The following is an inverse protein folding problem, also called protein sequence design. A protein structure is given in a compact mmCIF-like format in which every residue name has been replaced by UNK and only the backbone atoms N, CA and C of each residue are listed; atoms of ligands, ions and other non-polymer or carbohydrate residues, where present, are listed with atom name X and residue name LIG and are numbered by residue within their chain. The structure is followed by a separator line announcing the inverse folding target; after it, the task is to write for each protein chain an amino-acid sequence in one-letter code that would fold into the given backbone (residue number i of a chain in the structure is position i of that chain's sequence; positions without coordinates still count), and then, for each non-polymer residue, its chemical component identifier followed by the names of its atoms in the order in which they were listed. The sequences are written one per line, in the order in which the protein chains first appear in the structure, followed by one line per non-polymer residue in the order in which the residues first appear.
data_IF_675067140518
#
_entry.id   IF_675067140518
#
_cell.length_a   1.000
_cell.length_b   1.000
_cell.length_c   1.000
_cell.angle_alpha   90.00
_cell.angle_beta   90.00
_cell.angle_gamma   90.00
#
_symmetry.space_group_name_H-M   'P 1'
#
loop_
_entity.id
_entity.type
_entity.pdbx_description
1 polymer ?
#
# COMPACT_ATOMS: atom_id res chain seq x y z
N UNK A 1 -14.39 29.69 -3.66
CA UNK A 1 -13.76 28.43 -4.43
C UNK A 1 -14.61 26.71 -3.91
N UNK A 2 -14.81 25.84 -4.96
CA UNK A 2 -15.52 24.76 -4.10
C UNK A 2 -14.00 24.21 -3.47
N UNK A 3 -14.11 23.76 -2.19
CA UNK A 3 -13.84 22.79 -1.54
C UNK A 3 -14.16 21.36 -2.22
N UNK A 4 -12.95 20.58 -2.81
CA UNK A 4 -13.01 19.62 -3.09
C UNK A 4 -13.68 18.72 -1.92
N UNK A 5 -14.64 17.94 -2.55
CA UNK A 5 -15.17 16.91 -1.12
C UNK A 5 -13.50 16.32 -1.11
N UNK A 6 -13.06 15.62 0.29
CA UNK A 6 -12.49 14.83 0.80
C UNK A 6 -12.54 13.53 -0.35
N UNK A 7 -11.58 12.86 -1.68
CA UNK A 7 -11.72 12.29 -2.31
C UNK A 7 -11.43 10.97 -1.22
N UNK A 8 -12.50 9.73 -0.71
CA UNK A 8 -12.19 8.63 -0.11
C UNK A 8 -11.66 7.55 -1.19
N UNK A 9 -10.39 7.09 -1.47
CA UNK A 9 -9.87 6.11 -1.88
C UNK A 9 -10.92 4.61 -1.60
N UNK A 10 -10.96 3.52 -2.91
CA UNK A 10 -11.09 1.93 -2.34
C UNK A 10 -10.07 1.69 -1.73
N UNK A 11 -9.93 0.47 -1.19
CA UNK A 11 -8.59 0.02 -0.80
C UNK A 11 -8.91 -1.78 -1.44
N UNK A 12 -8.03 -2.16 -2.00
CA UNK A 12 -7.96 -3.40 -2.69
C UNK A 12 -6.64 -3.77 -2.11
N UNK A 13 -7.19 -4.99 -1.43
CA UNK A 13 -5.54 -6.24 -0.85
C UNK A 13 -5.76 -7.60 -1.76
N UNK A 14 -4.27 -7.12 -2.39
CA UNK A 14 -4.24 -8.74 -3.20
C UNK A 14 -4.06 -10.21 -2.17
N UNK A 15 -4.64 -10.94 -3.03
CA UNK A 15 -4.93 -12.34 -2.80
C UNK A 15 -3.29 -12.58 -1.36
N UNK A 16 -2.34 -12.50 -1.66
CA UNK A 16 -1.33 -12.72 -1.28
C UNK A 16 -1.00 -12.18 0.47
N UNK A 17 -1.47 -10.48 0.56
CA UNK A 17 -1.45 -9.50 1.52
C UNK A 17 -2.44 -10.19 2.36
N UNK A 18 -3.61 -10.61 1.97
CA UNK A 18 -5.37 -11.54 2.97
C UNK A 18 -4.33 -12.32 3.43
N UNK A 19 -3.40 -13.08 3.00
CA UNK A 19 -3.40 -14.58 3.56
C UNK A 19 -2.12 -14.24 4.48
N UNK A 20 -1.28 -13.28 4.32
CA UNK A 20 -0.05 -12.77 5.15
C UNK A 20 -0.61 -11.87 6.14
N UNK A 21 -1.14 -11.34 6.62
CA UNK A 21 -1.63 -10.47 7.67
C UNK A 21 -2.36 -11.16 8.44
N UNK A 22 -3.36 -12.10 8.61
CA UNK A 22 -3.87 -12.95 9.54
C UNK A 22 -2.36 -13.86 10.40
N UNK A 23 -1.24 -13.88 9.71
CA UNK A 23 -0.36 -14.91 10.62
C UNK A 23 0.54 -14.15 11.36
N UNK A 24 0.66 -12.57 11.58
CA UNK A 24 1.24 -12.15 11.89
C UNK A 24 0.73 -11.69 13.72
N UNK A 25 1.98 -11.20 14.08
CA UNK A 25 1.48 -10.95 15.65
C UNK A 25 0.47 -10.12 15.96
N UNK A 26 -0.28 -10.32 16.90
CA UNK A 26 -1.62 -9.34 17.10
C UNK A 26 -1.40 -8.03 17.08
N UNK A 27 -0.36 -7.64 17.55
CA UNK A 27 0.01 -5.82 17.85
C UNK A 27 0.60 -5.19 16.53
N UNK A 28 1.21 -6.22 15.82
CA UNK A 28 1.66 -6.18 14.43
C UNK A 28 0.68 -5.86 13.53
N UNK A 29 -0.26 -6.68 13.24
CA UNK A 29 -1.32 -6.77 12.29
C UNK A 29 -2.63 -6.48 12.94
N UNK A 30 -2.82 -5.76 13.68
CA UNK A 30 -3.61 -4.40 14.30
C UNK A 30 -3.30 -3.42 13.92
N UNK A 31 -1.95 -2.84 13.91
CA UNK A 31 -1.30 -2.02 13.47
C UNK A 31 -1.37 -1.77 11.62
N UNK A 32 -1.27 -2.91 11.03
CA UNK A 32 -1.19 -2.76 9.52
C UNK A 32 -2.58 -2.66 9.20
N UNK A 33 -3.44 -3.42 9.81
CA UNK A 33 -5.25 -3.06 9.23
C UNK A 33 -5.44 -1.86 8.93
N UNK A 34 -4.97 -1.04 10.71
CA UNK A 34 -5.54 0.59 10.92
C UNK A 34 -4.38 1.37 9.94
N UNK A 35 -3.49 0.99 9.45
CA UNK A 35 -2.58 1.82 8.79
C UNK A 35 -3.15 1.65 6.92
N UNK A 36 -3.28 0.61 6.83
CA UNK A 36 -4.31 0.38 5.49
C UNK A 36 -5.61 0.96 5.67
N UNK A 37 -6.30 1.05 6.60
CA UNK A 37 -7.58 1.59 6.20
C UNK A 37 -7.38 3.11 6.05
N UNK A 38 -6.70 3.76 7.10
CA UNK A 38 -5.84 4.89 6.99
C UNK A 38 -5.17 5.71 5.88
N UNK A 39 -5.06 4.72 4.78
CA UNK A 39 -5.04 5.17 3.29
C UNK A 39 -5.81 5.86 2.79
N UNK A 40 -7.03 5.08 2.63
CA UNK A 40 -8.52 5.82 1.82
C UNK A 40 -8.77 6.85 1.89
N UNK A 41 -8.31 7.15 3.49
CA UNK A 41 -8.41 8.92 3.67
C UNK A 41 -7.05 9.78 2.78
N UNK A 42 -5.76 9.28 3.85
CA UNK A 42 -4.69 9.87 3.23
C UNK A 42 -3.77 8.74 2.89
N UNK A 43 -3.67 8.68 1.54
CA UNK A 43 -2.88 8.07 0.38
C UNK A 43 -1.11 8.06 0.98
N UNK A 44 -0.99 9.41 0.86
CA UNK A 44 0.23 9.66 0.91
C UNK A 44 0.65 10.61 2.31
N UNK A 45 0.73 9.12 3.45
CA UNK A 45 1.56 9.73 4.34
C UNK A 45 2.17 9.81 4.82
N UNK A 46 3.11 10.81 6.06
CA UNK A 46 3.81 11.14 6.05
C UNK A 46 5.47 10.09 6.19
N UNK A 47 5.43 8.76 6.59
CA UNK A 47 5.80 7.58 6.31
C UNK A 47 6.04 7.08 5.48
N UNK A 48 4.81 7.35 3.83
CA UNK A 48 4.86 6.92 2.81
C UNK A 48 5.97 7.63 1.64
N UNK A 49 7.03 6.64 1.22
CA UNK A 49 7.94 6.97 0.27
C UNK A 49 7.34 6.48 -1.18
N UNK A 50 7.30 7.58 -2.40
CA UNK A 50 7.31 6.76 -3.76
C UNK A 50 8.37 5.99 -3.53
N UNK A 51 8.56 4.46 -4.49
CA UNK A 51 9.06 3.97 -5.19
C UNK A 51 9.87 4.11 -6.50
N UNK A 52 11.40 4.25 -6.58
CA UNK A 52 12.01 4.15 -7.97
C UNK A 52 11.50 2.78 -8.76
N UNK A 53 10.14 2.78 -9.29
CA UNK A 53 9.74 1.56 -9.98
C UNK A 53 8.86 2.63 -11.30
N UNK A 54 8.59 2.89 -12.04
CA UNK A 54 7.91 3.49 -12.70
C UNK A 54 6.62 2.67 -13.58
N UNK A 55 5.70 2.97 -13.25
CA UNK A 55 3.98 2.78 -13.55
C UNK A 55 3.48 3.30 -14.72
N UNK A 56 2.71 3.38 -15.44
CA UNK A 56 2.31 4.25 -16.29
C UNK A 56 1.37 4.80 -15.98
N UNK A 57 0.07 3.96 -14.87
CA UNK A 57 -1.06 4.42 -14.42
C UNK A 57 -1.24 4.07 -12.79
N UNK A 58 -0.32 4.47 -12.29
CA UNK A 58 0.11 4.13 -10.89
C UNK A 58 0.77 4.72 -10.26
N UNK A 59 0.68 5.47 -9.11
CA UNK A 59 1.82 5.71 -8.27
C UNK A 59 2.11 4.76 -7.40
N UNK A 60 3.39 4.11 -7.23
CA UNK A 60 3.57 2.82 -6.40
C UNK A 60 4.39 3.76 -5.10
N UNK A 61 3.98 3.27 -4.03
CA UNK A 61 4.79 3.40 -2.95
C UNK A 61 4.73 2.66 -1.64
N UNK A 62 5.47 2.74 -0.92
CA UNK A 62 6.26 2.03 0.45
C UNK A 62 5.54 2.94 1.66
N UNK A 63 5.09 2.61 2.62
CA UNK A 63 4.51 2.87 4.02
C UNK A 63 5.46 1.88 4.96
N UNK A 64 6.36 2.98 5.75
CA UNK A 64 7.18 2.32 6.52
C UNK A 64 6.41 2.43 8.43
N UNK A 65 6.50 1.10 8.69
CA UNK A 65 5.67 1.03 10.05
C UNK A 65 7.06 0.51 11.12
N UNK A 66 7.70 0.70 11.63
CA UNK A 66 8.87 0.12 12.30
C UNK A 66 9.91 -0.59 11.52
N UNK A 67 9.92 -1.92 11.70
CA UNK A 67 10.26 -2.90 11.10
C UNK A 67 9.72 -3.54 9.77
N UNK A 68 8.33 -3.14 9.74
CA UNK A 68 7.20 -3.42 8.63
C UNK A 68 6.89 -2.69 7.36
N UNK A 69 7.14 -3.30 6.39
CA UNK A 69 7.21 -2.32 5.10
C UNK A 69 5.33 -2.64 4.71
N UNK A 70 4.73 -1.67 4.14
CA UNK A 70 3.32 -2.04 3.09
C UNK A 70 3.74 -1.25 1.75
N UNK A 71 3.55 -2.30 0.49
CA UNK A 71 3.99 -1.82 -0.28
C UNK A 71 2.41 -1.65 -1.52
N UNK A 72 2.08 -0.14 -1.64
CA UNK A 72 1.35 -0.24 -2.46
C UNK A 72 0.99 0.50 -3.98
N UNK A 73 0.43 0.77 -4.56
CA UNK A 73 0.00 1.98 -5.83
C UNK A 73 -1.04 2.67 -5.18
N UNK A 74 -1.32 4.08 -5.48
CA UNK A 74 -2.16 4.81 -5.97
C UNK A 74 -2.73 5.03 -7.35
N UNK A 75 -3.96 4.81 -7.80
CA UNK A 75 -4.60 4.35 -9.22
C UNK A 75 -5.12 5.78 -8.93
N UNK A 76 -5.02 7.13 -8.92
CA UNK A 76 -5.59 8.13 -9.02
C UNK A 76 -7.20 8.55 -9.52
N UNK A 77 -7.06 7.52 -11.14
CA UNK A 77 -8.01 7.54 -12.18
C UNK A 77 -9.46 7.09 -11.62
N UNK A 78 -9.20 6.13 -10.92
CA UNK A 78 -10.32 5.27 -10.37
C UNK A 78 -10.69 5.56 -8.57
N UNK A 79 -9.67 6.24 -7.58
CA UNK A 79 -9.77 6.20 -6.81
C UNK A 79 -9.37 5.12 -6.10
N UNK A 80 -8.63 4.46 -6.30
CA UNK A 80 -7.98 2.80 -6.09
C UNK A 80 -6.42 3.32 -5.12
N UNK A 81 -6.23 2.58 -3.84
CA UNK A 81 -4.90 1.90 -3.53
C UNK A 81 -5.01 0.57 -3.36
N UNK A 82 -3.99 0.21 -4.25
CA UNK A 82 -3.65 -1.59 -4.65
C UNK A 82 -3.05 -1.90 -3.14
N UNK A 83 -3.33 -2.54 -2.07
CA UNK A 83 -2.38 -3.04 -1.66
C UNK A 83 -1.51 -4.70 -1.72
N UNK A 84 -0.34 -4.20 -2.53
CA UNK A 84 0.16 -5.83 -3.04
C UNK A 84 1.06 -6.31 -1.95
N UNK A 85 1.75 -5.48 -0.94
CA UNK A 85 2.70 -6.80 -0.35
C UNK A 85 2.46 -5.83 1.23
N UNK A 86 2.88 -7.36 2.41
CA UNK A 86 3.10 -6.39 3.60
C UNK A 86 4.39 -7.37 3.88
N UNK A 87 5.64 -6.83 4.08
CA UNK A 87 7.33 -7.30 4.38
C UNK A 87 7.77 -7.07 5.41
N UNK A 88 8.62 -8.08 6.16
CA UNK A 88 9.87 -7.44 7.33
C UNK A 88 10.80 -7.23 6.70
N UNK A 89 11.61 -6.43 7.43
CA UNK A 89 12.85 -5.76 6.71
C UNK A 89 13.62 -5.72 8.66
N UNK A 90 14.78 -6.26 8.17
CA UNK A 90 15.42 -6.99 6.99
C UNK A 90 15.00 -8.63 6.51
N UNK A 91 14.93 -9.41 5.42
CA UNK A 91 16.02 -8.88 4.54
C UNK A 91 15.51 -8.05 3.45
N UNK A 92 13.99 -7.95 3.13
CA UNK A 92 13.08 -7.04 2.23
C UNK A 92 14.05 -6.08 1.61
N UNK A 93 13.91 -6.05 0.43
CA UNK A 93 15.09 -5.18 -0.33
C UNK A 93 14.14 -4.71 -1.98
N UNK A 94 13.18 -5.13 -1.99
CA UNK A 94 12.17 -4.40 -3.22
C UNK A 94 12.41 -5.23 -4.94
N UNK A 95 13.38 -6.13 -4.84
CA UNK A 95 13.91 -6.53 -5.88
C UNK A 95 12.75 -7.54 -6.54
N UNK A 96 11.74 -7.35 -5.76
CA UNK A 96 10.00 -8.28 -6.43
C UNK A 96 9.08 -7.35 -7.07
N UNK A 97 9.33 -6.20 -7.07
CA UNK A 97 8.52 -4.86 -7.19
C UNK A 97 7.37 -5.31 -8.50
N UNK A 98 8.56 -5.87 -9.74
CA UNK A 98 7.84 -5.95 -10.91
C UNK A 98 6.73 -7.42 -10.58
N UNK A 99 6.98 -7.91 -10.24
CA UNK A 99 6.27 -9.45 -9.92
C UNK A 99 5.08 -8.57 -9.04
N UNK A 100 5.15 -8.01 -8.08
CA UNK A 100 4.00 -7.46 -7.17
C UNK A 100 3.19 -6.62 -7.69
N UNK A 101 3.55 -5.80 -8.95
CA UNK A 101 2.59 -4.90 -9.49
C UNK A 101 2.12 -5.72 -11.00
N UNK A 102 2.78 -6.59 -11.26
CA UNK A 102 2.03 -7.03 -12.26
C UNK A 102 0.61 -7.51 -12.57
N UNK A 103 -0.29 -7.96 -11.64
CA UNK A 103 -1.43 -8.11 -11.48
C UNK A 103 -1.93 -6.46 -11.26
N UNK A 104 -1.54 -6.27 -10.85
CA UNK A 104 -2.66 -4.28 -10.61
C UNK A 104 -2.94 -4.36 -12.03
N UNK A 105 -3.95 -4.50 -12.30
CA UNK A 105 -4.70 -3.33 -13.57
C UNK A 105 -5.26 -1.95 -13.24
N UNK A 106 -4.75 -1.14 -14.24
CA UNK A 106 -5.23 0.12 -14.23
C UNK A 106 -6.65 0.42 -14.84
#
# INVERSE_FOLDING_TARGET
MPKRSPVSYRIDVAPAVQKTIPTLPGNVRQRIRRAIGDLAQNPRPPRSKELDFPLNFAEPRRLRLEEWRIVYAIIEDINLIAIVAVRKRPPYDYNDLAELFADISG
#
